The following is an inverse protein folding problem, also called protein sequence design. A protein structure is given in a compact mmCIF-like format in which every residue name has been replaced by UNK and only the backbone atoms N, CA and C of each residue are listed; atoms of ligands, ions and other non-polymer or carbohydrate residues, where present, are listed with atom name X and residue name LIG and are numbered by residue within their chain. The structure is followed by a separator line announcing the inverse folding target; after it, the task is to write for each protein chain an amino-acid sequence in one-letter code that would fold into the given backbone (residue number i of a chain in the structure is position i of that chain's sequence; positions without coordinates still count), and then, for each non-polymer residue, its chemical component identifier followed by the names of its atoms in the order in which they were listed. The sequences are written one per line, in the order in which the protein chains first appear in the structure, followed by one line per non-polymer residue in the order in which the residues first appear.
data_IF_357332856082
#
_entry.id   IF_357332856082
#
_cell.length_a   1.000
_cell.length_b   1.000
_cell.length_c   1.000
_cell.angle_alpha   90.00
_cell.angle_beta   90.00
_cell.angle_gamma   90.00
#
_symmetry.space_group_name_H-M   'P 1'
#
loop_
_entity.id
_entity.type
_entity.pdbx_description
1 polymer ?
#
# COMPACT_ATOMS: atom_id res chain seq x y z
N UNK A 1 -25.47 0.11 -7.86
CA UNK A 1 -24.62 -0.45 -6.85
C UNK A 1 -23.31 0.18 -7.22
N UNK A 2 -22.70 -0.09 -6.09
CA UNK A 2 -20.89 0.62 -5.96
C UNK A 2 -20.42 -0.20 -6.52
N UNK A 3 -19.58 -0.36 -7.90
CA UNK A 3 -18.67 -0.92 -8.57
C UNK A 3 -17.76 -0.64 -7.27
N UNK A 4 -17.45 -2.48 -6.84
CA UNK A 4 -15.92 -2.74 -6.11
C UNK A 4 -15.10 -2.47 -6.68
N UNK A 5 -14.51 -1.53 -6.37
CA UNK A 5 -13.30 -1.59 -7.45
C UNK A 5 -12.26 -2.97 -7.22
N UNK A 6 -12.32 -3.46 -8.66
CA UNK A 6 -11.44 -4.84 -8.91
C UNK A 6 -9.63 -4.32 -9.34
N UNK A 7 -9.06 -4.65 -8.01
CA UNK A 7 -7.20 -4.46 -8.56
C UNK A 7 -6.78 -5.84 -9.02
N UNK A 8 -5.90 -5.64 -10.84
CA UNK A 8 -5.78 -7.14 -11.27
C UNK A 8 -4.66 -7.47 -10.19
N UNK A 9 -4.10 -8.86 -10.39
CA UNK A 9 -3.15 -9.52 -9.88
C UNK A 9 -2.17 -8.82 -9.53
N UNK A 10 -1.53 -7.94 -10.30
CA UNK A 10 -0.33 -7.18 -10.76
C UNK A 10 -0.55 -5.76 -9.57
N UNK A 11 -1.05 -4.92 -9.87
CA UNK A 11 -1.94 -4.21 -8.85
C UNK A 11 -2.05 -4.59 -7.86
N UNK A 12 -2.60 -5.68 -7.25
CA UNK A 12 -2.70 -6.48 -6.23
C UNK A 12 -0.93 -6.67 -5.68
N UNK A 13 -0.14 -6.71 -6.08
CA UNK A 13 1.08 -7.18 -5.93
C UNK A 13 2.07 -5.94 -5.59
N UNK A 14 1.40 -4.79 -6.49
CA UNK A 14 1.88 -3.48 -5.79
C UNK A 14 1.43 -2.71 -5.22
N UNK A 15 0.24 -2.91 -4.57
CA UNK A 15 -0.58 -2.42 -3.39
C UNK A 15 0.26 -3.01 -2.16
N UNK A 16 0.45 -4.26 -2.11
CA UNK A 16 1.17 -5.33 -1.05
C UNK A 16 2.61 -4.95 -0.76
N UNK A 17 3.24 -5.09 -1.95
CA UNK A 17 4.40 -4.25 -2.03
C UNK A 17 4.83 -2.71 -1.30
N UNK A 18 4.32 -1.77 -1.26
CA UNK A 18 4.09 -0.52 -0.77
C UNK A 18 3.45 -0.63 0.38
N UNK A 19 2.73 -1.43 0.99
CA UNK A 19 2.04 -1.85 2.34
C UNK A 19 3.66 -2.06 2.93
N UNK A 20 4.27 -3.36 2.56
CA UNK A 20 4.81 -3.93 3.10
C UNK A 20 6.60 -2.90 3.31
N UNK A 21 6.36 -2.27 2.64
CA UNK A 21 7.03 -1.35 2.11
C UNK A 21 7.75 0.22 3.28
N UNK A 22 6.15 0.40 4.04
CA UNK A 22 5.89 1.25 4.55
C UNK A 22 5.95 0.84 5.78
N UNK A 23 5.73 0.02 6.28
CA UNK A 23 5.83 -1.06 7.30
C UNK A 23 7.07 -1.61 7.95
N UNK A 24 7.62 -1.69 6.95
CA UNK A 24 9.29 -2.15 7.26
C UNK A 24 10.35 -0.63 6.86
N UNK A 25 9.54 0.30 7.25
CA UNK A 25 10.41 1.82 7.07
C UNK A 25 10.93 2.10 8.74
N UNK A 26 10.43 1.38 9.35
CA UNK A 26 10.84 1.50 10.80
C UNK A 26 11.65 -0.19 11.07
N UNK A 27 12.75 0.02 11.92
CA UNK A 27 13.56 -1.64 12.24
C UNK A 27 12.35 -2.32 13.20
N UNK A 28 11.15 -1.97 13.27
CA UNK A 28 10.42 -2.68 14.71
C UNK A 28 9.09 -2.69 13.86
N UNK A 29 8.98 -3.90 13.62
CA UNK A 29 7.43 -4.53 13.15
C UNK A 29 6.95 -4.04 14.42
N UNK A 30 5.66 -3.51 14.65
CA UNK A 30 4.31 -3.40 15.49
C UNK A 30 3.57 -4.68 15.40
N UNK A 31 3.19 -5.81 15.85
CA UNK A 31 2.32 -6.49 15.63
C UNK A 31 1.06 -5.93 15.39
N UNK A 32 0.85 -4.56 15.55
CA UNK A 32 -0.63 -4.18 14.57
C UNK A 32 -0.47 -3.60 12.99
N UNK A 33 1.07 -3.59 12.89
CA UNK A 33 0.95 -3.37 11.16
C UNK A 33 0.88 -4.59 10.71
N UNK A 34 0.84 -5.74 11.05
CA UNK A 34 0.79 -7.16 10.63
C UNK A 34 -0.26 -7.85 11.16
N UNK A 35 -1.22 -7.05 11.75
CA UNK A 35 -2.77 -7.88 11.69
C UNK A 35 -3.07 -7.01 10.84
N UNK A 36 -2.70 -5.64 10.39
CA UNK A 36 -3.25 -4.76 9.12
C UNK A 36 -3.32 -5.43 7.90
N UNK A 37 -1.71 -5.87 7.84
CA UNK A 37 -1.68 -6.67 6.44
C UNK A 37 -2.48 -8.42 6.51
N UNK A 38 -2.44 -8.33 7.13
CA UNK A 38 -3.99 -9.92 7.43
C UNK A 38 -5.17 -9.57 7.18
N UNK A 39 -5.83 -8.01 7.50
CA UNK A 39 -6.89 -7.79 7.37
C UNK A 39 -6.48 -6.91 5.68
N UNK A 40 -5.82 -6.77 5.20
CA UNK A 40 -5.77 -6.72 4.25
C UNK A 40 -5.51 -7.77 2.96
N UNK A 41 -5.49 -9.12 3.62
CA UNK A 41 -5.70 -10.06 3.11
C UNK A 41 -7.23 -10.84 2.49
N UNK A 42 -8.42 -10.09 3.57
CA UNK A 42 -9.28 -10.29 3.42
C UNK A 42 -9.69 -9.52 2.46
N UNK A 43 -9.74 -7.97 2.59
CA UNK A 43 -10.31 -6.74 1.80
C UNK A 43 -9.68 -6.73 0.34
N UNK A 44 -8.24 -7.59 -0.36
CA UNK A 44 -8.22 -7.60 -1.53
C UNK A 44 -8.15 -8.88 -1.88
N UNK A 45 -9.00 -9.93 -1.12
CA UNK A 45 -8.66 -11.38 -1.22
C UNK A 45 -7.28 -12.09 -1.91
N UNK A 46 -6.31 -12.19 -0.78
CA UNK A 46 -5.03 -12.16 -1.38
C UNK A 46 -4.31 -13.43 -0.40
N UNK A 47 -3.70 -14.14 -0.27
CA UNK A 47 -2.80 -14.88 0.56
C UNK A 47 -1.78 -14.43 1.37
N UNK A 48 -0.94 -15.82 2.07
CA UNK A 48 0.28 -15.33 2.56
C UNK A 48 1.26 -15.53 1.34
N UNK A 49 0.93 -16.48 0.49
CA UNK A 49 1.72 -16.86 -0.77
C UNK A 49 1.83 -15.90 -1.39
N UNK A 50 0.92 -14.99 -1.75
CA UNK A 50 0.91 -13.55 -2.72
C UNK A 50 1.60 -12.34 -1.57
N UNK A 51 1.89 -12.64 -0.42
CA UNK A 51 2.29 -11.35 0.41
C UNK A 51 3.98 -11.67 0.17
N UNK A 52 4.19 -12.90 -0.03
CA UNK A 52 5.98 -13.72 -0.29
C UNK A 52 6.20 -13.18 -1.66
N UNK A 53 5.24 -13.42 -2.43
CA UNK A 53 5.51 -12.49 -4.19
C UNK A 53 5.42 -11.26 -3.96
N UNK A 54 4.73 -10.43 -3.20
CA UNK A 54 4.68 -9.19 -3.37
C UNK A 54 6.35 -8.80 -2.72
N UNK A 55 6.43 -9.36 -1.57
CA UNK A 55 8.07 -8.73 -0.95
C UNK A 55 9.35 -9.09 -2.09
N UNK A 56 8.83 -10.28 -3.31
CA UNK A 56 10.14 -10.10 -3.36
C UNK A 56 10.21 -8.93 -5.54
N UNK A 57 8.49 -8.25 -5.46
CA UNK A 57 8.33 -7.89 -6.41
C UNK A 57 9.84 -6.60 -6.13
N UNK A 58 10.22 -6.27 -7.39
CA UNK A 58 10.75 -4.67 -8.23
C UNK A 58 10.02 -3.66 -7.46
N UNK A 59 11.39 -2.80 -6.18
CA UNK A 59 10.42 -1.71 -6.41
C UNK A 59 9.94 -0.61 -7.29
N UNK A 60 10.59 -0.92 -8.35
CA UNK A 60 10.73 0.37 -9.85
C UNK A 60 9.35 -0.53 -10.14
N UNK A 61 9.67 -1.56 -10.02
CA UNK A 61 8.12 -2.46 -11.36
C UNK A 61 7.02 -1.96 -10.43
N UNK A 62 7.08 -2.20 -9.34
CA UNK A 62 5.70 -1.55 -7.99
C UNK A 62 5.53 -0.10 -8.46
N UNK A 63 5.92 0.53 -8.45
CA UNK A 63 6.01 2.16 -8.64
C UNK A 63 5.62 2.39 -10.36
N UNK A 64 5.75 1.40 -11.53
CA UNK A 64 5.02 1.72 -12.79
C UNK A 64 4.01 1.35 -12.48
N UNK A 65 3.56 -0.22 -12.20
CA UNK A 65 2.34 -0.49 -11.71
C UNK A 65 1.31 0.40 -11.29
N UNK A 66 1.74 0.96 -10.10
CA UNK A 66 0.80 2.16 -9.47
C UNK A 66 0.64 3.36 -10.31
N UNK A 67 1.30 3.78 -10.78
CA UNK A 67 1.49 5.02 -11.80
C UNK A 67 0.15 5.07 -13.19
N UNK A 68 0.11 3.24 -13.32
CA UNK A 68 -0.62 2.97 -14.34
C UNK A 68 -1.93 2.98 -14.01
N UNK A 69 -2.53 2.74 -12.39
CA UNK A 69 -3.44 2.77 -12.18
C UNK A 69 -4.83 3.75 -12.54
N UNK A 70 -5.47 3.09 -12.18
CA UNK A 70 -6.88 4.10 -12.63
C UNK A 70 -6.68 5.24 -11.28
N UNK A 71 -7.55 6.46 -11.60
CA UNK A 71 -7.35 7.71 -9.92
C UNK A 71 -8.09 6.95 -8.89
N UNK A 72 -9.34 6.36 -9.43
CA UNK A 72 -10.11 5.33 -7.65
C UNK A 72 -8.87 4.43 -7.07
N UNK A 73 -8.03 3.82 -8.10
CA UNK A 73 -7.51 2.68 -7.08
C UNK A 73 -6.76 3.37 -6.54
N UNK A 74 -5.65 4.89 -7.08
CA UNK A 74 -4.69 5.22 -6.42
C UNK A 74 -5.23 5.78 -5.12
N UNK A 75 -6.49 6.76 -5.07
CA UNK A 75 -6.91 6.93 -4.39
C UNK A 75 -7.30 5.90 -3.06
N UNK A 76 -7.73 4.81 -3.74
CA UNK A 76 -7.49 3.52 -2.66
C UNK A 76 -6.52 3.22 -1.52
N UNK A 77 -5.01 3.16 -2.55
CA UNK A 77 -4.16 3.01 -2.41
C UNK A 77 -3.30 3.49 -1.32
N UNK A 78 -3.77 5.63 -1.08
CA UNK A 78 -3.47 5.91 -0.76
C UNK A 78 -4.49 5.98 0.80
N UNK A 79 -5.53 5.93 0.97
CA UNK A 79 -5.88 5.78 2.47
C UNK A 79 -5.44 4.76 2.48
N UNK A 80 -4.94 3.39 2.21
CA UNK A 80 -4.87 2.20 2.80
C UNK A 80 -3.48 2.45 3.13
N UNK A 81 -2.24 3.32 2.91
CA UNK A 81 -1.18 3.47 2.81
C UNK A 81 -1.24 4.44 4.58
N UNK A 82 -2.36 5.44 4.43
CA UNK A 82 -2.85 6.80 5.37
C UNK A 82 -3.47 5.60 6.87
N UNK A 83 -4.09 4.19 6.38
CA UNK A 83 -4.31 3.53 7.63
C UNK A 83 -3.37 2.68 8.40
N UNK A 84 -2.45 2.04 7.75
CA UNK A 84 -0.67 1.20 7.94
C UNK A 84 -0.33 2.44 8.78
N UNK A 85 0.38 3.90 8.16
CA UNK A 85 0.92 4.23 9.47
C UNK A 85 0.19 4.97 10.45
N UNK A 86 -1.40 5.08 10.74
CA UNK A 86 -2.01 4.91 12.09
C UNK A 86 -2.57 4.14 12.79
N UNK A 87 -1.81 2.26 12.51
CA UNK A 87 -2.60 1.42 13.15
C UNK A 87 -1.45 0.84 14.23
N UNK A 88 -0.85 1.70 14.44
CA UNK A 88 0.05 1.81 15.50
C UNK A 88 -0.39 2.54 17.20
N UNK A 89 -1.06 3.50 16.73
CA UNK A 89 -1.65 5.00 17.25
C UNK A 89 -0.49 5.83 16.70
N UNK A 90 0.42 5.88 16.17
CA UNK A 90 1.80 6.77 16.41
C UNK A 90 2.20 6.47 14.66
N UNK A 91 2.02 7.94 14.41
CA UNK A 91 2.75 8.33 12.79
C UNK A 91 4.48 8.45 12.95
N UNK A 92 5.15 7.65 12.09
CA UNK A 92 6.30 7.48 12.29
C UNK A 92 6.78 8.67 11.31
N UNK A 93 8.13 9.64 11.36
CA UNK A 93 8.14 10.54 10.61
C UNK A 93 9.02 9.18 9.32
N UNK A 94 9.81 8.40 9.52
CA UNK A 94 10.02 7.21 8.40
C UNK A 94 8.85 6.91 7.73
N UNK A 95 7.91 6.09 7.91
CA UNK A 95 6.79 5.47 7.37
C UNK A 95 6.19 7.03 6.66
N UNK A 96 5.88 8.38 7.33
CA UNK A 96 5.61 9.66 6.34
C UNK A 96 6.53 9.62 4.91
N UNK A 97 7.46 9.94 5.37
CA UNK A 97 8.82 9.66 4.58
C UNK A 97 8.14 8.70 2.83
N UNK A 98 7.86 7.14 3.45
CA UNK A 98 7.96 6.47 2.48
C UNK A 98 6.45 6.22 1.81
N UNK A 99 5.67 6.72 2.67
CA UNK A 99 4.50 7.58 2.17
C UNK A 99 4.59 8.16 0.91
N UNK A 100 4.93 9.12 1.03
CA UNK A 100 5.54 10.61 0.76
C UNK A 100 6.12 10.00 -0.93
N UNK A 101 7.19 9.15 -0.74
CA UNK A 101 7.92 8.63 -1.83
C UNK A 101 6.93 7.63 -2.77
N UNK A 102 5.83 7.02 -1.87
CA UNK A 102 5.11 5.84 -2.97
C UNK A 102 4.10 7.53 -3.53
N UNK A 103 3.54 7.92 -3.11
CA UNK A 103 2.63 8.68 -3.43
C UNK A 103 2.83 9.61 -4.84
N UNK A 104 4.42 9.92 -4.28
CA UNK A 104 4.74 10.81 -5.66
C UNK A 104 5.21 10.52 -7.21
N UNK A 105 4.82 8.64 -6.93
CA UNK A 105 5.15 7.71 -7.98
C UNK A 105 3.89 7.23 -8.68
N UNK A 106 2.99 7.91 -8.07
CA UNK A 106 1.55 7.66 -8.44
C UNK A 106 0.79 8.67 -8.96
N UNK A 107 2.01 10.06 -8.97
CA UNK A 107 1.35 11.16 -9.78
C UNK A 107 0.14 11.57 -9.28
N UNK A 108 -0.08 11.36 -8.42
CA UNK A 108 -1.79 11.95 -7.66
C UNK A 108 -1.48 13.49 -7.59
N UNK A 109 -1.80 14.35 -8.13
CA UNK A 109 -2.34 15.81 -8.03
C UNK A 109 -2.96 15.69 -6.91
N UNK A 110 -2.18 16.37 -5.88
CA UNK A 110 -2.86 16.61 -4.57
C UNK A 110 -4.04 17.53 -4.41
N UNK A 111 -5.24 16.89 -4.62
CA UNK A 111 -6.57 18.15 -4.63
C UNK A 111 -6.54 18.50 -3.50
N UNK A 112 -5.75 19.75 -3.00
CA UNK A 112 -6.48 20.20 -1.76
C UNK A 112 -7.58 21.20 -2.33
N UNK A 113 -8.31 20.35 -1.64
CA UNK A 113 -9.95 20.79 -1.18
C UNK A 113 -9.49 22.03 -0.11
#
# INVERSE_FOLDING_TARGET
MASMIEFTKEEKLAVVKMVDYVILADSKVDPAEMRYLTELMDRFSFDSFFVGQARNLDKAKAYKILNLMSLEKKKVLSNVLEEVAISDGFVHEKELQKIAEALGHMKIEKEFS
#
